data_IF_564314031082
#
_entry.id   IF_564314031082
#
_cell.length_a   1.000
_cell.length_b   1.000
_cell.length_c   1.000
_cell.angle_alpha   90.00
_cell.angle_beta   90.00
_cell.angle_gamma   90.00
#
_symmetry.space_group_name_H-M   'P 1'
#
loop_
_entity.id
_entity.type
_entity.pdbx_description
1 polymer ?
#
# COMPACT_ATOMS: atom_id res chain seq x y z
N UNK A 1 17.59 -0.64 -23.34
CA UNK A 1 17.06 0.34 -22.05
C UNK A 1 15.81 0.25 -21.36
N UNK A 2 15.88 -0.34 -20.00
CA UNK A 2 14.76 -0.61 -19.28
C UNK A 2 13.23 0.57 -19.63
N UNK A 3 12.53 0.03 -19.95
CA UNK A 3 10.76 0.67 -20.79
C UNK A 3 10.35 1.46 -19.95
N UNK A 4 9.37 1.97 -19.94
CA UNK A 4 8.82 2.79 -18.80
C UNK A 4 7.75 1.66 -18.28
N UNK A 5 7.70 0.60 -19.58
CA UNK A 5 6.78 -0.51 -18.65
C UNK A 5 7.20 -1.01 -17.86
N UNK A 6 8.41 -1.24 -17.79
CA UNK A 6 9.91 -1.91 -16.12
C UNK A 6 9.14 -1.02 -14.89
N UNK A 7 8.86 0.56 -15.24
CA UNK A 7 8.85 1.23 -14.43
C UNK A 7 7.67 0.97 -13.68
N UNK A 8 6.47 0.64 -14.36
CA UNK A 8 5.10 0.59 -13.56
C UNK A 8 4.90 -0.53 -13.29
N UNK A 9 5.36 -1.72 -13.98
CA UNK A 9 5.43 -2.87 -13.11
C UNK A 9 5.97 -3.16 -11.80
N UNK A 10 6.98 -2.21 -11.83
CA UNK A 10 7.73 -2.03 -10.46
C UNK A 10 6.89 -1.54 -9.36
N UNK A 11 6.21 -0.78 -9.49
CA UNK A 11 5.23 0.81 -9.06
C UNK A 11 4.19 -0.77 -8.71
N UNK A 12 2.97 -1.43 -9.71
CA UNK A 12 2.64 -2.29 -9.50
C UNK A 12 2.52 -3.36 -8.42
N UNK A 13 3.82 -4.05 -8.30
CA UNK A 13 4.52 -5.09 -7.78
C UNK A 13 4.23 -4.28 -6.11
N UNK A 14 4.52 -3.48 -5.69
CA UNK A 14 5.14 -2.28 -4.82
C UNK A 14 3.56 -3.08 -4.04
N UNK A 15 2.32 -2.14 -4.95
CA UNK A 15 0.81 -2.04 -4.35
C UNK A 15 0.22 -3.27 -3.95
N UNK A 16 0.87 -4.16 -4.97
CA UNK A 16 0.79 -5.76 -4.24
C UNK A 16 1.17 -6.08 -2.92
N UNK A 17 2.46 -5.92 -3.01
CA UNK A 17 3.04 -6.33 -1.58
C UNK A 17 2.24 -5.14 -0.63
N UNK A 18 1.82 -4.40 -0.83
CA UNK A 18 1.06 -3.53 0.33
C UNK A 18 -0.21 -3.79 0.49
N UNK A 19 -0.55 -4.33 -0.59
CA UNK A 19 -2.19 -5.29 -0.53
C UNK A 19 -2.07 -6.60 0.33
N UNK A 20 -0.76 -7.38 0.21
CA UNK A 20 -0.96 -8.41 0.84
C UNK A 20 -0.22 -8.28 2.40
N UNK A 21 0.14 -7.12 2.65
CA UNK A 21 0.65 -6.73 4.42
C UNK A 21 -0.56 -6.40 4.91
N UNK A 22 -1.44 -5.76 4.13
CA UNK A 22 -2.56 -5.00 4.92
C UNK A 22 -3.57 -6.21 5.13
N UNK A 23 -3.72 -7.31 3.97
CA UNK A 23 -4.49 -8.41 4.39
C UNK A 23 -4.02 -9.49 5.36
N UNK A 24 -2.80 -9.72 5.88
CA UNK A 24 -2.45 -10.23 6.75
C UNK A 24 -2.96 -9.37 7.89
N UNK A 25 -2.56 -8.47 8.26
CA UNK A 25 -2.74 -7.88 9.27
C UNK A 25 -4.52 -7.78 10.01
N UNK A 26 -5.25 -7.61 8.95
CA UNK A 26 -6.65 -7.76 8.89
C UNK A 26 -7.16 -9.33 9.32
N UNK A 27 -6.37 -10.22 8.47
CA UNK A 27 -6.52 -11.62 8.70
C UNK A 27 -6.07 -11.94 10.46
N UNK A 28 -5.08 -11.26 10.93
CA UNK A 28 -4.35 -11.59 11.95
C UNK A 28 -5.67 -11.17 13.41
N UNK A 29 -6.06 -9.64 13.08
CA UNK A 29 -6.93 -8.79 13.98
C UNK A 29 -8.34 -9.64 13.79
N UNK A 30 -8.64 -10.67 12.73
CA UNK A 30 -10.20 -11.14 12.38
C UNK A 30 -9.55 -12.35 13.54
N UNK A 31 -8.94 -13.12 13.50
CA UNK A 31 -8.75 -14.20 15.04
C UNK A 31 -9.08 -13.87 15.93
N UNK A 32 -8.57 -12.22 15.96
CA UNK A 32 -9.03 -11.77 17.76
C UNK A 32 -10.42 -11.14 17.87
N UNK A 33 -11.15 -11.29 17.19
CA UNK A 33 -12.56 -10.59 17.25
C UNK A 33 -13.63 -11.76 17.66
N UNK A 34 -14.59 -11.03 18.48
CA UNK A 34 -15.89 -11.71 18.68
C UNK A 34 -16.23 -12.37 17.50
N UNK A 35 -17.27 -13.64 17.79
CA UNK A 35 -17.88 -14.21 16.57
C UNK A 35 -18.90 -13.53 15.90
N UNK A 36 -19.62 -12.62 16.43
CA UNK A 36 -20.47 -12.17 15.28
C UNK A 36 -19.54 -10.92 14.63
N UNK A 37 -18.57 -10.29 14.92
CA UNK A 37 -17.22 -9.11 14.08
C UNK A 37 -16.79 -10.17 13.03
N UNK A 38 -16.66 -11.23 13.70
CA UNK A 38 -15.65 -12.35 13.13
C UNK A 38 -16.63 -12.49 11.46
N UNK A 39 -17.52 -12.86 11.12
CA UNK A 39 -18.58 -13.51 10.40
C UNK A 39 -18.36 -11.96 9.37
N UNK A 40 -18.94 -10.57 9.46
CA UNK A 40 -18.38 -9.86 9.04
C UNK A 40 -17.24 -9.71 8.05
N UNK A 41 -16.34 -10.05 9.17
CA UNK A 41 -15.24 -9.82 9.06
C UNK A 41 -14.44 -10.53 7.77
N UNK A 42 -14.80 -11.39 8.02
CA UNK A 42 -14.46 -12.69 6.68
C UNK A 42 -14.72 -12.45 5.57
N UNK A 43 -16.76 -11.88 5.30
CA UNK A 43 -16.78 -11.44 4.75
C UNK A 43 -15.93 -10.21 3.49
N UNK A 44 -15.28 -9.10 4.43
CA UNK A 44 -14.51 -7.83 3.68
C UNK A 44 -13.56 -8.59 3.71
N UNK A 45 -12.82 -9.17 4.40
CA UNK A 45 -11.48 -9.70 3.56
C UNK A 45 -11.56 -10.50 2.36
N UNK A 46 -12.58 -11.40 2.29
CA UNK A 46 -13.09 -12.09 0.93
C UNK A 46 -12.91 -10.76 -0.18
N UNK A 47 -13.78 -10.13 0.02
CA UNK A 47 -14.03 -9.13 -0.98
C UNK A 47 -12.43 -8.05 -1.23
N UNK A 48 -12.14 -8.07 -0.32
CA UNK A 48 -10.27 -7.25 -0.34
C UNK A 48 -9.49 -8.10 -0.86
N UNK A 49 -9.23 -9.50 -0.55
CA UNK A 49 -8.57 -10.14 -1.63
C UNK A 49 -9.25 -10.53 -3.10
N UNK A 50 -10.39 -10.35 -3.56
CA UNK A 50 -10.90 -10.51 -4.81
C UNK A 50 -10.13 -9.27 -5.20
N UNK A 51 -10.01 -8.26 -4.63
CA UNK A 51 -9.57 -6.54 -4.97
C UNK A 51 -8.48 -7.12 -5.13
N UNK A 52 -7.71 -7.71 -4.69
CA UNK A 52 -5.92 -7.86 -4.79
C UNK A 52 -5.91 -8.36 -6.03
N UNK A 53 -6.46 -9.90 -5.91
CA UNK A 53 -6.28 -10.80 -7.00
C UNK A 53 -7.35 -9.92 -8.74
N UNK A 54 -7.84 -9.16 -8.57
CA UNK A 54 -8.42 -7.98 -10.16
C UNK A 54 -7.24 -7.25 -10.43
N UNK A 55 -6.50 -6.37 -8.92
CA UNK A 55 -6.06 -5.71 -9.52
C UNK A 55 -4.19 -7.04 -9.99
N UNK A 56 -3.98 -7.60 -9.30
CA UNK A 56 -2.53 -8.75 -9.91
C UNK A 56 -3.22 -9.40 -11.35
N UNK A 57 -4.36 -9.46 -11.65
CA UNK A 57 -4.67 -10.31 -12.75
C UNK A 57 -4.48 -8.85 -13.88
N UNK A 58 -4.88 -7.94 -13.79
CA UNK A 58 -5.05 -6.71 -14.97
C UNK A 58 -3.47 -6.38 -14.67
N UNK A 59 -2.60 -5.96 -13.54
CA UNK A 59 -1.34 -6.08 -13.98
C UNK A 59 -0.35 -6.88 -14.83
N UNK A 60 -0.75 -8.46 -14.95
CA UNK A 60 -0.32 -9.38 -15.57
C UNK A 60 -0.48 -9.32 -16.91
N UNK A 61 -2.03 -8.65 -17.15
CA UNK A 61 -2.67 -8.45 -18.45
C UNK A 61 -1.36 -7.40 -19.39
N UNK A 62 -1.37 -6.22 -18.96
CA UNK A 62 -0.53 -5.23 -18.84
C UNK A 62 0.49 -5.46 -19.11
N UNK A 63 1.24 -6.45 -19.21
CA UNK A 63 2.74 -6.65 -18.74
C UNK A 63 3.08 -7.53 -20.50
N UNK A 64 1.61 -8.42 -20.33
CA UNK A 64 1.60 -9.08 -21.63
C UNK A 64 1.21 -7.84 -22.70
N UNK A 65 0.76 -6.93 -22.62
CA UNK A 65 0.58 -6.13 -23.58
C UNK A 65 1.54 -5.00 -23.99
N UNK A 66 2.76 -4.33 -23.43
CA UNK A 66 4.05 -3.97 -23.36
C UNK A 66 3.52 -2.38 -23.40
N UNK A 67 4.56 -1.84 -23.55
CA UNK A 67 4.35 -0.06 -23.08
C UNK A 67 3.97 0.39 -23.48
N UNK A 68 2.61 0.07 -24.71
CA UNK A 68 1.69 1.34 -25.29
C UNK A 68 0.43 1.10 -24.37
N UNK A 69 0.40 0.08 -23.92
CA UNK A 69 -1.07 0.02 -22.70
C UNK A 69 -0.46 0.56 -21.29
N UNK A 70 0.32 0.73 -20.49
CA UNK A 70 0.97 1.16 -20.00
C UNK A 70 0.20 2.39 -18.88
N UNK A 71 0.15 3.08 -19.61
CA UNK A 71 -0.48 4.62 -19.65
C UNK A 71 -1.53 4.61 -19.32
N UNK A 72 -3.02 3.76 -19.55
CA UNK A 72 -4.08 3.69 -19.45
C UNK A 72 -4.35 2.89 -18.43
N UNK A 73 -3.51 2.04 -17.88
CA UNK A 73 -3.27 0.67 -17.39
C UNK A 73 -3.66 1.35 -15.43
N UNK A 74 -2.09 1.97 -15.81
CA UNK A 74 -1.80 2.87 -14.78
C UNK A 74 -3.02 3.74 -13.79
N UNK A 75 -3.51 4.41 -14.19
CA UNK A 75 -4.96 5.27 -14.01
C UNK A 75 -5.92 3.93 -13.74
N UNK A 76 -6.28 3.14 -14.52
CA UNK A 76 -7.25 1.81 -13.75
C UNK A 76 -6.66 1.17 -12.52
N UNK A 77 -5.32 0.81 -12.43
CA UNK A 77 -4.25 0.25 -11.06
C UNK A 77 -4.47 1.42 -10.05
N UNK A 78 -4.38 2.62 -10.60
CA UNK A 78 -4.41 3.54 -9.28
C UNK A 78 -6.01 3.48 -8.70
N UNK A 79 -7.02 3.87 -9.60
CA UNK A 79 -8.13 3.93 -9.15
C UNK A 79 -8.67 2.26 -8.24
N UNK A 80 -8.19 1.59 -8.82
CA UNK A 80 -8.12 0.09 -8.41
C UNK A 80 -7.64 -0.06 -6.64
N UNK A 81 -6.33 0.18 -6.77
CA UNK A 81 -5.35 0.54 -5.04
C UNK A 81 -6.25 1.36 -3.96
N UNK A 82 -6.78 2.69 -4.80
CA UNK A 82 -7.52 3.64 -3.71
C UNK A 82 -8.70 2.95 -3.72
N UNK A 83 -9.74 2.40 -4.17
CA UNK A 83 -10.55 1.18 -4.18
C UNK A 83 -10.62 0.36 -2.83
N UNK A 84 -9.43 -0.25 -3.19
CA UNK A 84 -8.81 -1.35 -2.19
C UNK A 84 -8.52 -0.89 -0.50
N UNK A 85 -7.64 0.15 -0.38
CA UNK A 85 -7.56 0.82 1.06
C UNK A 85 -8.52 1.77 1.11
N UNK A 86 -9.67 2.05 0.40
CA UNK A 86 -11.38 2.75 0.92
C UNK A 86 -11.97 1.42 1.51
N UNK A 87 -12.05 0.31 0.72
CA UNK A 87 -13.10 -0.31 1.28
C UNK A 87 -11.78 -1.26 2.70
N UNK A 88 -10.31 -1.24 2.71
CA UNK A 88 -9.72 -1.96 4.10
C UNK A 88 -9.82 -0.88 5.63
N UNK A 89 -10.11 0.53 4.74
CA UNK A 89 -10.55 1.43 6.04
C UNK A 89 -11.84 1.15 6.65
N UNK A 90 -13.02 1.08 5.60
CA UNK A 90 -13.98 0.89 6.13
C UNK A 90 -14.50 -0.18 7.03
N UNK A 91 -13.90 -1.40 6.31
CA UNK A 91 -14.19 -2.65 7.04
C UNK A 91 -13.02 -2.78 8.82
N UNK A 92 -11.89 -2.05 8.71
CA UNK A 92 -11.56 -1.56 10.23
C UNK A 92 -12.47 -0.94 11.04
N UNK A 93 -13.19 0.04 10.29
CA UNK A 93 -13.93 0.99 11.26
C UNK A 93 -15.11 0.16 11.94
N UNK A 94 -15.87 -0.70 10.75
CA UNK A 94 -17.05 -1.69 11.37
C UNK A 94 -16.35 -3.02 12.11
N UNK A 95 -15.16 -3.15 11.98
CA UNK A 95 -14.99 -4.83 12.61
C UNK A 95 -14.21 -4.10 14.50
N UNK A 96 -13.71 -2.78 14.86
CA UNK A 96 -13.15 -2.54 15.32
C UNK A 96 -13.84 -1.48 16.24
N UNK A 97 -14.80 -2.06 17.00
CA UNK A 97 -15.48 -1.10 17.76
C UNK A 97 -15.05 -0.81 18.96
N UNK A 98 -13.57 -0.55 19.66
CA UNK A 98 -13.25 -0.73 20.64
C UNK A 98 -11.86 0.45 19.91
N UNK A 99 -12.22 2.11 20.20
CA UNK A 99 -10.89 3.01 20.01
C UNK A 99 -9.83 2.32 19.81
N UNK A 100 -9.38 1.25 20.99
CA UNK A 100 -7.74 1.21 21.49
C UNK A 100 -7.74 0.35 20.66
N UNK A 101 -8.62 -1.08 20.00
CA UNK A 101 -8.27 -1.67 18.89
C UNK A 101 -7.85 -1.13 17.71
N UNK A 102 -9.12 -0.58 17.40
CA UNK A 102 -9.04 0.37 16.05
C UNK A 102 -7.09 1.12 16.07
N UNK A 103 -6.77 1.70 16.90
CA UNK A 103 -5.12 2.46 17.12
C UNK A 103 -4.55 1.68 16.57
N UNK A 104 -4.36 0.40 17.29
CA UNK A 104 -3.13 -0.74 17.33
C UNK A 104 -3.50 -1.42 16.01
N UNK A 105 -4.44 -1.76 15.50
CA UNK A 105 -5.09 -2.32 13.89
C UNK A 105 -4.27 -1.22 13.13
N UNK A 106 -4.57 -0.04 12.96
CA UNK A 106 -4.02 1.41 11.92
C UNK A 106 -2.37 0.92 12.67
N UNK A 107 -1.51 0.93 13.35
CA UNK A 107 -0.69 1.11 13.78
C UNK A 107 0.25 0.07 12.93
N UNK A 108 -0.08 -1.06 13.42
CA UNK A 108 0.37 -2.13 12.20
C UNK A 108 0.63 -2.74 10.81
N UNK A 109 -0.55 -1.78 10.33
CA UNK A 109 -1.14 -1.77 8.76
C UNK A 109 0.11 -0.70 8.34
N UNK A 110 -0.11 0.59 8.98
CA UNK A 110 0.73 1.69 8.64
C UNK A 110 2.37 0.96 8.80
N UNK A 111 2.98 0.34 9.79
CA UNK A 111 4.29 -0.12 9.85
C UNK A 111 4.64 -0.59 8.78
N UNK A 112 4.03 -1.86 8.82
CA UNK A 112 3.92 -3.04 7.22
C UNK A 112 3.93 -2.34 6.19
N UNK A 113 3.07 -0.99 5.96
CA UNK A 113 3.32 -0.60 4.81
C UNK A 113 4.25 0.55 4.58
N UNK A 114 4.83 1.46 5.92
CA UNK A 114 6.38 1.50 5.67
C UNK A 114 7.44 1.24 5.29
N UNK A 115 7.27 -0.46 5.92
CA UNK A 115 8.29 -1.33 5.68
C UNK A 115 8.21 -1.40 4.27
N UNK A 116 6.79 -1.88 3.57
CA UNK A 116 7.10 -2.53 2.46
C UNK A 116 7.77 -0.81 1.46
N UNK A 117 7.38 0.23 1.48
CA UNK A 117 8.01 1.29 1.16
C UNK A 117 9.47 1.79 0.79
N UNK A 118 10.01 1.06 2.22
CA UNK A 118 11.40 0.79 2.46
C UNK A 118 12.25 -0.05 1.40
N UNK A 119 11.62 -1.37 2.01
CA UNK A 119 11.79 -2.50 1.11
C UNK A 119 11.65 -2.19 -0.92
N UNK A 120 10.55 -1.73 -0.97
CA UNK A 120 10.27 -1.24 -2.43
C UNK A 120 11.70 0.19 -3.03
N UNK A 121 11.83 0.57 -2.14
CA UNK A 121 13.13 1.76 -2.62
C UNK A 121 14.83 1.13 -2.51
N UNK A 122 14.58 0.18 -1.83
CA UNK A 122 15.77 -0.51 -1.88
C UNK A 122 16.06 -1.52 -2.97
N UNK A 123 14.97 -2.14 -3.27
CA UNK A 123 14.51 -2.89 -4.90
C UNK A 123 15.08 -2.09 -6.45
N UNK A 124 14.32 -0.89 -6.01
CA UNK A 124 15.03 0.72 -7.23
C UNK A 124 15.81 0.92 -6.92
N UNK A 125 16.59 1.17 -5.77
CA UNK A 125 17.83 1.61 -6.03
C UNK A 125 18.78 -0.02 -6.57
N UNK A 126 18.43 -0.81 -5.67
CA UNK A 126 19.19 -2.34 -6.36
C UNK A 126 18.94 -2.33 -8.44
N UNK A 127 18.08 -1.69 -8.77
CA UNK A 127 17.67 -2.22 -9.80
C UNK A 127 18.24 -0.92 -10.82
N UNK A 128 18.67 -0.02 -9.93
CA UNK A 128 19.28 1.13 -10.87
C UNK A 128 20.61 0.83 -11.89
N UNK A 129 21.17 -0.48 -11.30
CA UNK A 129 22.45 -0.18 -12.01
C UNK A 129 22.23 -0.92 -13.05
N UNK A 130 21.40 -1.04 -13.92
CA UNK A 130 20.38 -1.77 -15.07
C UNK A 130 20.35 -1.04 -16.29
N UNK A 131 20.23 0.73 -15.47
CA UNK A 131 19.98 1.49 -16.59
C UNK A 131 21.05 2.09 -16.62
N UNK A 132 20.84 3.15 -18.19
CA UNK A 132 21.90 4.13 -18.45
C UNK A 132 21.72 5.43 -17.36
N UNK A 133 22.95 5.86 -17.30
CA UNK A 133 23.32 7.44 -16.68
C UNK A 133 22.03 7.93 -16.15
N UNK A 134 21.02 8.62 -17.44
CA UNK A 134 19.92 9.51 -17.06
C UNK A 134 19.01 8.49 -16.78
N UNK A 135 18.58 7.46 -16.74
CA UNK A 135 17.62 6.50 -15.87
C UNK A 135 17.96 5.82 -14.56
N UNK A 136 19.10 5.54 -14.73
CA UNK A 136 19.94 5.56 -13.15
C UNK A 136 19.29 6.90 -12.00
N UNK A 137 19.85 8.29 -12.40
CA UNK A 137 19.42 9.53 -12.12
C UNK A 137 18.66 9.45 -11.61
N UNK A 138 16.91 9.21 -12.36
CA UNK A 138 15.76 9.23 -12.09
C UNK A 138 15.54 8.25 -10.92
N UNK A 139 15.77 6.62 -10.89
CA UNK A 139 15.30 5.89 -10.37
C UNK A 139 16.01 6.24 -8.87
N UNK A 140 17.43 6.37 -8.77
CA UNK A 140 17.89 6.59 -7.79
C UNK A 140 17.44 8.21 -7.12
N UNK A 141 17.05 9.41 -7.52
CA UNK A 141 16.23 10.22 -6.72
C UNK A 141 14.82 9.70 -6.37
N UNK A 142 14.08 8.94 -7.04
CA UNK A 142 12.31 8.16 -6.69
C UNK A 142 12.76 7.58 -5.50
N UNK A 143 14.22 6.35 -5.66
CA UNK A 143 14.14 5.75 -4.19
C UNK A 143 14.76 6.55 -2.96
N UNK A 144 15.48 7.86 -3.27
CA UNK A 144 15.85 8.45 -1.86
C UNK A 144 14.47 9.20 -1.73
N UNK A 145 13.21 9.57 -2.29
CA UNK A 145 12.35 10.44 -2.08
C UNK A 145 11.17 9.31 -1.29
N UNK A 146 11.25 8.36 -1.63
CA UNK A 146 10.33 6.85 -0.96
C UNK A 146 11.05 6.42 0.47
N UNK A 147 12.13 6.16 0.44
CA UNK A 147 13.21 6.65 1.74
C UNK A 147 12.47 7.74 2.49
N UNK A 148 13.16 8.62 1.95
CA UNK A 148 13.02 10.21 2.99
C UNK A 148 11.32 10.13 3.38
N UNK A 149 10.10 9.64 2.59
CA UNK A 149 8.50 9.27 2.43
C UNK A 149 8.59 8.03 3.88
N UNK A 150 8.78 7.31 3.70
CA UNK A 150 8.83 6.37 4.55
C UNK A 150 9.49 6.13 5.99
N UNK A 151 10.50 7.26 6.21
CA UNK A 151 10.67 8.00 7.66
C UNK A 151 9.98 8.98 7.76
N UNK A 152 9.21 10.16 7.14
CA UNK A 152 8.57 10.95 7.54
C UNK A 152 7.25 10.19 8.21
N UNK A 153 6.92 9.40 7.28
CA UNK A 153 5.60 8.27 7.65
C UNK A 153 5.65 7.88 9.05
N UNK A 154 7.10 7.03 9.18
CA UNK A 154 7.81 6.76 10.58
C UNK A 154 7.50 7.32 11.73
N UNK A 155 8.58 8.67 11.38
CA UNK A 155 7.95 9.83 12.57
C UNK A 155 6.58 10.03 13.15
N UNK A 156 5.70 10.31 11.97
CA UNK A 156 4.61 10.65 12.19
C UNK A 156 3.64 9.40 12.84
N UNK A 157 3.79 7.91 12.43
CA UNK A 157 3.23 7.33 13.38
C UNK A 157 3.70 7.19 14.78
N UNK A 158 4.90 7.74 15.14
CA UNK A 158 5.30 7.50 16.55
C UNK A 158 4.91 8.64 17.36
N UNK A 159 4.64 9.59 16.66
CA UNK A 159 4.07 10.70 17.07
C UNK A 159 2.30 10.99 17.58
N UNK A 160 1.72 10.15 16.54
CA UNK A 160 0.35 9.68 16.40
C UNK A 160 0.44 8.59 17.42
N UNK A 161 1.00 7.23 17.93
CA UNK A 161 0.64 6.61 18.64
C UNK A 161 1.23 7.34 20.37
N UNK A 162 1.48 8.29 20.65
CA UNK A 162 1.82 9.38 21.63
C UNK A 162 0.36 9.86 21.72
N UNK A 163 -0.06 10.65 20.93
CA UNK A 163 -1.12 11.55 20.48
C UNK A 163 -2.81 10.95 21.03
N UNK A 164 -2.68 9.47 20.52
CA UNK A 164 -4.04 8.92 20.74
C UNK A 164 -5.43 8.91 19.86
N UNK A 165 -6.21 7.98 19.56
CA UNK A 165 -7.05 7.97 18.90
C UNK A 165 -7.93 8.76 17.78
N UNK A 166 -7.82 10.39 18.40
CA UNK A 166 -8.37 11.19 17.80
C UNK A 166 -7.47 11.82 17.01
N UNK A 167 -6.23 11.45 16.39
CA UNK A 167 -4.87 11.94 15.47
C UNK A 167 -4.99 10.84 14.13
N UNK A 168 -5.72 9.84 14.17
CA UNK A 168 -5.55 8.68 13.07
C UNK A 168 -6.65 8.95 11.88
N UNK A 169 -7.51 9.64 11.70
CA UNK A 169 -8.47 10.58 10.92
C UNK A 169 -7.31 11.18 10.01
N UNK A 170 -6.78 12.57 10.82
CA UNK A 170 -5.50 13.19 10.04
C UNK A 170 -4.18 12.28 9.44
N UNK A 171 -4.34 11.13 10.05
CA UNK A 171 -2.70 10.56 9.85
C UNK A 171 -3.29 10.02 8.30
N UNK A 172 -4.47 9.24 8.45
CA UNK A 172 -5.26 8.16 7.15
C UNK A 172 -4.96 9.36 5.69
N UNK A 173 -5.35 10.60 6.12
CA UNK A 173 -5.45 11.98 4.95
C UNK A 173 -4.06 12.23 4.81
N UNK A 174 -3.45 12.24 5.33
CA UNK A 174 -1.68 12.70 5.12
C UNK A 174 -0.80 11.77 4.09
N UNK A 175 -1.18 10.46 4.59
CA UNK A 175 -0.83 9.18 3.92
C UNK A 175 -1.16 9.18 2.59
N UNK A 176 -2.53 9.32 2.47
CA UNK A 176 -3.21 9.94 1.31
C UNK A 176 -2.70 10.63 0.19
N UNK A 177 -3.13 11.63 0.90
CA UNK A 177 -1.96 13.04 0.37
C UNK A 177 -0.46 12.23 -0.09
N UNK A 178 0.60 11.68 0.59
CA UNK A 178 1.63 11.78 0.03
C UNK A 178 2.16 10.58 -0.77
N UNK A 179 0.71 9.97 -1.40
CA UNK A 179 1.06 9.12 -2.16
C UNK A 179 0.49 9.47 -3.48
N UNK A 180 -0.36 10.34 -3.60
CA UNK A 180 -0.45 11.37 -4.58
C UNK A 180 0.37 12.51 -5.31
N UNK A 181 1.24 12.85 -4.59
CA UNK A 181 2.58 13.10 -4.96
C UNK A 181 3.84 13.05 -5.79
#
# INVERSE_FOLDING_TARGET
MPSQAHFYLNWAKERIDEMDATLATLESKVTQATADARAAADKGVADLRARREAFFGEMKKQAEAGEAGWAQAKQQLDTQWNGFQGEANKYLEKVMQQAKQQQSAFEEIASAQVKAWREAAEKFQASSAEFAADGRAKMDATAQEMKAGASAAEARLQELAKAGAASWGAWNAALTESRAA
#
